data_IF_909686068975
#
_entry.id   IF_909686068975
#
_cell.length_a   1.000
_cell.length_b   1.000
_cell.length_c   1.000
_cell.angle_alpha   90.00
_cell.angle_beta   90.00
_cell.angle_gamma   90.00
#
_symmetry.space_group_name_H-M   'P 1'
#
loop_
_entity.id
_entity.type
_entity.pdbx_description
1 polymer ?
2 non-polymer ?
3 non-polymer ?
4 non-polymer ?
5 non-polymer ?
6 water ?
#
# COMPACT_ATOMS: atom_id res chain seq x y z
N UNK A 2 -11.79 32.27 -3.45
CA UNK A 2 -10.55 32.83 -2.89
C UNK A 2 -9.32 31.95 -3.20
N UNK A 3 -9.44 30.60 -3.12
CA UNK A 3 -8.28 29.73 -3.33
C UNK A 3 -7.67 29.92 -4.72
N UNK A 4 -6.36 30.17 -4.77
CA UNK A 4 -5.64 30.34 -6.03
C UNK A 4 -4.76 29.12 -6.26
N UNK A 5 -5.02 28.37 -7.34
CA UNK A 5 -4.24 27.18 -7.65
C UNK A 5 -2.76 27.50 -7.95
N UNK A 6 -1.85 26.53 -7.84
CA UNK A 6 -0.43 26.81 -8.12
C UNK A 6 -0.17 27.41 -9.49
N UNK A 7 0.86 28.28 -9.58
CA UNK A 7 1.27 28.92 -10.83
C UNK A 7 2.56 28.31 -11.40
N UNK A 8 3.05 27.18 -10.85
CA UNK A 8 4.32 26.58 -11.30
C UNK A 8 4.26 26.22 -12.78
N UNK A 9 5.38 26.36 -13.50
CA UNK A 9 5.36 26.13 -14.95
C UNK A 9 4.84 24.77 -15.39
N UNK A 10 5.14 23.69 -14.65
CA UNK A 10 4.72 22.34 -14.99
C UNK A 10 3.45 21.88 -14.25
N UNK A 11 2.81 22.75 -13.43
CA UNK A 11 1.56 22.38 -12.76
C UNK A 11 0.45 22.02 -13.79
N UNK A 12 0.26 22.74 -14.92
CA UNK A 12 -0.75 22.30 -15.91
C UNK A 12 -0.50 20.88 -16.46
N UNK A 13 0.77 20.41 -16.50
CA UNK A 13 1.07 19.04 -16.94
C UNK A 13 0.87 17.97 -15.83
N UNK A 14 0.47 18.37 -14.63
CA UNK A 14 0.20 17.45 -13.53
C UNK A 14 -1.29 17.10 -13.54
N UNK A 15 -1.70 16.48 -14.66
CA UNK A 15 -3.06 16.05 -14.98
C UNK A 15 -3.77 15.25 -13.84
N UNK A 16 -2.98 14.55 -13.05
CA UNK A 16 -3.46 13.71 -11.94
C UNK A 16 -3.80 14.57 -10.71
N UNK A 17 -3.21 15.77 -10.56
CA UNK A 17 -3.53 16.62 -9.42
C UNK A 17 -4.83 17.37 -9.71
N UNK A 18 -4.85 18.10 -10.81
CA UNK A 18 -6.02 18.87 -11.20
C UNK A 18 -6.30 18.66 -12.69
N UNK A 19 -7.57 18.64 -13.03
CA UNK A 19 -8.02 18.50 -14.40
C UNK A 19 -9.51 18.73 -14.49
N UNK A 20 -9.97 19.36 -15.57
CA UNK A 20 -11.41 19.60 -15.75
C UNK A 20 -12.18 18.27 -16.02
N UNK A 21 -11.49 17.22 -16.54
CA UNK A 21 -12.09 15.95 -16.95
C UNK A 21 -12.53 14.99 -15.82
N UNK A 22 -12.46 15.36 -14.52
CA UNK A 22 -12.89 14.47 -13.41
C UNK A 22 -12.06 13.15 -13.32
N UNK A 23 -10.87 13.11 -13.94
CA UNK A 23 -10.02 11.93 -13.93
C UNK A 23 -8.73 12.33 -13.21
N UNK A 24 -8.86 12.66 -11.93
CA UNK A 24 -7.74 13.09 -11.11
C UNK A 24 -7.97 12.69 -9.62
N UNK A 25 -6.96 12.94 -8.79
CA UNK A 25 -6.95 12.61 -7.37
C UNK A 25 -7.71 13.61 -6.48
N UNK A 26 -8.41 14.60 -7.08
CA UNK A 26 -9.24 15.57 -6.36
C UNK A 26 -8.47 16.28 -5.24
N UNK A 27 -7.25 16.70 -5.55
CA UNK A 27 -6.36 17.35 -4.60
C UNK A 27 -6.65 18.86 -4.48
N UNK A 28 -7.13 19.55 -5.55
CA UNK A 28 -7.47 20.98 -5.44
C UNK A 28 -8.57 21.18 -4.41
N UNK A 29 -9.53 20.25 -4.30
CA UNK A 29 -10.61 20.34 -3.32
C UNK A 29 -10.03 20.34 -1.89
N UNK A 30 -9.00 19.53 -1.61
CA UNK A 30 -8.35 19.52 -0.31
C UNK A 30 -7.58 20.85 -0.08
N UNK A 31 -6.88 21.33 -1.11
CA UNK A 31 -6.13 22.60 -1.06
C UNK A 31 -7.05 23.80 -0.79
N UNK A 32 -8.22 23.84 -1.46
CA UNK A 32 -9.22 24.91 -1.26
C UNK A 32 -9.79 24.85 0.18
N UNK A 33 -9.96 23.64 0.76
CA UNK A 33 -10.40 23.52 2.16
C UNK A 33 -9.31 23.99 3.18
N UNK A 34 -8.12 24.38 2.72
CA UNK A 34 -7.02 24.84 3.55
C UNK A 34 -5.97 23.79 3.90
N UNK A 35 -6.00 22.60 3.27
CA UNK A 35 -5.04 21.54 3.57
C UNK A 35 -3.98 21.37 2.50
N UNK A 36 -2.73 21.76 2.83
CA UNK A 36 -1.58 21.66 1.94
C UNK A 36 -0.39 20.88 2.56
N UNK A 37 -0.57 20.33 3.76
CA UNK A 37 0.46 19.54 4.43
C UNK A 37 1.25 20.22 5.53
N UNK A 38 0.92 21.47 5.91
CA UNK A 38 1.68 22.18 6.95
C UNK A 38 1.72 21.38 8.26
N UNK A 39 2.92 21.26 8.83
CA UNK A 39 3.14 20.53 10.06
C UNK A 39 3.29 19.03 9.92
N UNK A 40 3.10 18.47 8.71
CA UNK A 40 3.27 17.02 8.50
C UNK A 40 4.67 16.76 7.97
N UNK A 41 5.20 15.57 8.24
CA UNK A 41 6.59 15.20 7.95
C UNK A 41 6.56 13.85 7.24
N UNK A 42 7.03 13.80 5.99
CA UNK A 42 7.04 12.56 5.22
C UNK A 42 8.49 12.21 4.93
N UNK A 43 8.82 10.92 4.93
CA UNK A 43 10.16 10.46 4.60
C UNK A 43 10.09 9.42 3.48
N UNK A 44 10.96 9.55 2.49
CA UNK A 44 11.02 8.64 1.35
C UNK A 44 12.10 7.59 1.61
N UNK A 45 11.77 6.30 1.64
CA UNK A 45 12.78 5.25 1.83
C UNK A 45 13.23 4.84 0.44
N UNK A 46 14.43 5.25 0.02
CA UNK A 46 14.87 4.99 -1.35
C UNK A 46 16.40 5.12 -1.50
N UNK A 47 16.90 5.64 -2.63
CA UNK A 47 18.32 5.78 -2.93
C UNK A 47 18.92 7.15 -2.56
N UNK A 48 18.22 7.93 -1.74
CA UNK A 48 18.68 9.25 -1.33
C UNK A 48 17.80 10.38 -1.82
N UNK A 49 18.01 11.59 -1.29
CA UNK A 49 17.23 12.76 -1.70
C UNK A 49 18.17 13.93 -1.98
N UNK A 50 17.96 14.62 -3.11
CA UNK A 50 18.76 15.79 -3.45
C UNK A 50 18.19 16.95 -2.64
N UNK A 51 18.70 17.11 -1.42
CA UNK A 51 18.17 18.08 -0.46
C UNK A 51 18.30 19.54 -0.88
N UNK A 52 19.22 19.82 -1.82
CA UNK A 52 19.45 21.17 -2.35
C UNK A 52 18.72 21.40 -3.67
N UNK A 53 17.80 20.50 -4.11
CA UNK A 53 17.08 20.70 -5.35
C UNK A 53 16.23 21.98 -5.22
N UNK A 54 16.22 22.89 -6.22
CA UNK A 54 15.43 24.12 -6.09
C UNK A 54 13.96 23.93 -5.72
N UNK A 55 13.31 22.80 -6.12
CA UNK A 55 11.91 22.58 -5.73
C UNK A 55 11.75 21.74 -4.44
N UNK A 56 12.85 21.35 -3.77
CA UNK A 56 12.75 20.58 -2.53
C UNK A 56 13.36 21.31 -1.32
N UNK A 57 14.39 22.13 -1.52
CA UNK A 57 15.09 22.83 -0.44
C UNK A 57 14.17 23.53 0.58
N UNK A 58 13.14 24.23 0.07
CA UNK A 58 12.19 24.94 0.93
C UNK A 58 11.42 24.08 1.91
N UNK A 59 11.17 22.81 1.56
CA UNK A 59 10.45 21.87 2.44
C UNK A 59 11.36 20.80 3.05
N UNK A 60 12.65 20.75 2.67
CA UNK A 60 13.54 19.72 3.15
C UNK A 60 13.68 19.75 4.68
N UNK A 61 13.68 18.56 5.30
CA UNK A 61 13.82 18.42 6.74
C UNK A 61 14.92 17.41 7.07
N UNK A 62 16.05 17.88 7.63
CA UNK A 62 17.09 16.93 8.06
C UNK A 62 16.62 15.92 9.12
N UNK A 63 15.64 16.32 9.93
CA UNK A 63 15.03 15.47 10.95
C UNK A 63 14.22 14.30 10.37
N UNK A 64 13.87 14.34 9.09
CA UNK A 64 13.16 13.24 8.42
C UNK A 64 14.14 12.46 7.51
N UNK A 65 15.45 12.57 7.74
CA UNK A 65 16.45 12.02 6.87
C UNK A 65 17.58 11.32 7.55
N UNK A 66 18.18 10.38 6.83
CA UNK A 66 19.37 9.67 7.28
C UNK A 66 19.96 8.87 6.13
N UNK A 67 21.26 8.61 6.20
CA UNK A 67 21.94 7.79 5.24
C UNK A 67 22.32 6.52 5.97
N UNK A 68 21.50 5.48 5.80
CA UNK A 68 21.72 4.19 6.42
C UNK A 68 22.78 3.40 5.65
N UNK A 69 22.95 3.62 4.34
CA UNK A 69 23.98 2.89 3.58
C UNK A 69 25.40 3.26 3.99
N UNK A 70 25.67 4.54 4.26
CA UNK A 70 26.97 5.04 4.68
C UNK A 70 27.04 5.39 6.18
N UNK A 71 25.92 5.31 6.93
CA UNK A 71 25.91 5.60 8.37
C UNK A 71 26.32 7.07 8.67
N UNK A 72 25.52 8.01 8.19
CA UNK A 72 25.70 9.45 8.43
C UNK A 72 24.33 10.16 8.27
N UNK A 73 24.15 11.42 8.70
CA UNK A 73 22.83 12.06 8.58
C UNK A 73 22.44 12.53 7.19
N UNK A 74 23.42 12.73 6.30
CA UNK A 74 23.22 13.32 4.96
C UNK A 74 22.75 12.29 3.93
N UNK A 75 21.48 12.39 3.47
CA UNK A 75 20.97 11.42 2.50
C UNK A 75 21.23 11.79 1.04
N UNK A 76 22.19 12.70 0.76
CA UNK A 76 22.47 13.15 -0.62
C UNK A 76 22.72 11.93 -1.54
N UNK A 77 22.11 11.82 -2.73
CA UNK A 77 22.40 10.65 -3.58
C UNK A 77 23.84 10.59 -4.09
N UNK A 78 24.31 9.39 -4.40
CA UNK A 78 25.63 9.20 -4.99
C UNK A 78 25.45 9.53 -6.48
N UNK A 79 26.14 10.57 -6.98
CA UNK A 79 26.03 10.95 -8.38
C UNK A 79 26.90 10.07 -9.25
N UNK A 80 26.31 9.56 -10.32
CA UNK A 80 27.01 8.76 -11.29
C UNK A 80 26.64 9.28 -12.67
N UNK A 81 27.50 9.02 -13.63
CA UNK A 81 27.28 9.38 -15.03
C UNK A 81 25.93 8.83 -15.56
N UNK A 82 25.47 7.70 -15.01
CA UNK A 82 24.23 7.07 -15.45
C UNK A 82 22.96 7.62 -14.74
N UNK A 83 23.12 8.48 -13.70
CA UNK A 83 22.00 9.03 -12.92
C UNK A 83 21.16 7.93 -12.29
N UNK A 84 21.83 6.91 -11.77
CA UNK A 84 21.15 5.75 -11.19
C UNK A 84 20.37 6.07 -9.91
N UNK A 85 20.89 6.95 -9.05
CA UNK A 85 20.26 7.24 -7.76
C UNK A 85 19.32 8.45 -7.79
N UNK A 86 18.40 8.47 -8.78
CA UNK A 86 17.45 9.57 -8.96
C UNK A 86 16.05 9.34 -8.40
N UNK A 87 15.71 8.08 -8.10
CA UNK A 87 14.35 7.72 -7.74
C UNK A 87 13.81 8.41 -6.48
N UNK A 88 14.64 8.53 -5.44
CA UNK A 88 14.22 9.18 -4.20
C UNK A 88 13.86 10.63 -4.41
N UNK A 89 14.65 11.36 -5.23
CA UNK A 89 14.38 12.77 -5.54
C UNK A 89 13.06 12.90 -6.30
N UNK A 90 12.81 11.99 -7.25
CA UNK A 90 11.55 11.97 -7.99
C UNK A 90 10.36 11.76 -7.05
N UNK A 91 10.47 10.80 -6.12
CA UNK A 91 9.41 10.52 -5.15
C UNK A 91 9.18 11.67 -4.20
N UNK A 92 10.25 12.29 -3.68
CA UNK A 92 10.16 13.43 -2.75
C UNK A 92 9.37 14.62 -3.35
N UNK A 93 9.57 14.89 -4.64
CA UNK A 93 8.87 15.98 -5.33
C UNK A 93 7.40 15.69 -5.51
N UNK A 94 7.03 14.41 -5.67
CA UNK A 94 5.61 14.02 -5.78
C UNK A 94 4.87 14.37 -4.50
N UNK A 95 5.53 14.16 -3.34
CA UNK A 95 4.93 14.42 -2.05
C UNK A 95 4.94 15.92 -1.75
N UNK A 96 6.12 16.56 -1.78
CA UNK A 96 6.26 17.91 -1.27
C UNK A 96 7.15 18.88 -2.08
N UNK A 97 7.03 18.88 -3.42
CA UNK A 97 7.74 19.91 -4.22
C UNK A 97 7.09 21.27 -3.88
N UNK A 98 7.91 22.31 -3.71
CA UNK A 98 7.45 23.64 -3.32
C UNK A 98 6.52 24.22 -4.38
N UNK A 99 5.47 24.91 -3.96
CA UNK A 99 4.51 25.53 -4.87
C UNK A 99 4.77 27.03 -5.01
N UNK A 100 4.29 27.61 -6.12
CA UNK A 100 4.37 29.05 -6.41
C UNK A 100 5.80 29.61 -6.37
N UNK A 101 6.77 28.87 -6.89
CA UNK A 101 8.18 29.32 -6.89
C UNK A 101 8.81 29.33 -8.29
N UNK A 102 8.01 29.26 -9.35
CA UNK A 102 8.52 29.29 -10.72
C UNK A 102 9.40 28.12 -11.11
N UNK A 103 9.31 27.00 -10.39
CA UNK A 103 10.13 25.82 -10.67
C UNK A 103 9.28 24.57 -10.79
N UNK A 104 9.55 23.77 -11.85
CA UNK A 104 8.93 22.47 -12.12
C UNK A 104 7.38 22.46 -11.77
N UNK A 105 6.88 21.52 -10.95
CA UNK A 105 5.47 21.48 -10.57
C UNK A 105 5.33 21.67 -9.06
N UNK A 106 4.38 20.95 -8.45
CA UNK A 106 4.11 21.00 -7.01
C UNK A 106 3.96 19.60 -6.44
N UNK A 107 4.13 19.48 -5.14
CA UNK A 107 3.83 18.25 -4.44
C UNK A 107 2.34 18.22 -4.13
N UNK A 108 1.82 17.03 -3.82
CA UNK A 108 0.42 16.90 -3.39
C UNK A 108 0.25 17.68 -2.07
N UNK A 109 1.22 17.55 -1.17
CA UNK A 109 1.28 18.22 0.11
C UNK A 109 2.45 19.18 0.01
N UNK A 110 2.27 20.24 -0.79
CA UNK A 110 3.35 21.19 -1.10
C UNK A 110 3.82 22.08 0.07
N UNK A 111 3.18 22.00 1.24
CA UNK A 111 3.67 22.69 2.44
C UNK A 111 4.14 21.70 3.53
N UNK A 112 4.23 20.39 3.21
CA UNK A 112 4.72 19.40 4.15
C UNK A 112 6.24 19.42 4.17
N UNK A 113 6.82 18.93 5.26
CA UNK A 113 8.26 18.78 5.37
C UNK A 113 8.58 17.42 4.75
N UNK A 114 9.70 17.33 4.03
CA UNK A 114 10.08 16.10 3.35
C UNK A 114 11.56 15.75 3.60
N UNK A 115 11.79 14.46 3.78
CA UNK A 115 13.12 13.93 3.94
C UNK A 115 13.26 12.63 3.18
N UNK A 116 14.45 12.08 3.21
CA UNK A 116 14.73 10.83 2.55
C UNK A 116 15.69 9.98 3.35
N UNK A 117 15.53 8.66 3.26
CA UNK A 117 16.45 7.74 3.87
C UNK A 117 17.20 7.12 2.71
N UNK A 118 18.52 7.32 2.68
CA UNK A 118 19.36 6.68 1.66
C UNK A 118 19.61 5.27 2.20
N UNK A 119 18.84 4.29 1.69
CA UNK A 119 18.94 2.90 2.13
C UNK A 119 19.02 1.87 0.97
N UNK A 120 18.65 2.22 -0.28
CA UNK A 120 18.74 1.25 -1.39
C UNK A 120 20.08 1.31 -2.16
N UNK A 121 21.01 2.23 -1.83
CA UNK A 121 22.29 2.33 -2.56
C UNK A 121 23.39 1.53 -1.82
N UNK A 122 23.21 0.23 -1.83
CA UNK A 122 24.08 -0.70 -1.14
C UNK A 122 23.29 -1.97 -0.82
N UNK A 123 23.87 -2.83 0.00
CA UNK A 123 23.20 -4.07 0.37
C UNK A 123 21.99 -3.79 1.28
N UNK A 124 20.80 -4.25 0.88
CA UNK A 124 19.60 -4.05 1.68
C UNK A 124 19.42 -5.26 2.61
N UNK A 125 19.91 -5.11 3.83
CA UNK A 125 19.83 -6.14 4.85
C UNK A 125 18.66 -5.85 5.77
N UNK A 126 18.29 -6.83 6.60
CA UNK A 126 17.24 -6.71 7.60
C UNK A 126 17.55 -5.56 8.57
N UNK A 127 18.80 -5.40 9.01
CA UNK A 127 19.21 -4.30 9.89
C UNK A 127 19.05 -2.93 9.22
N UNK A 128 19.41 -2.82 7.92
CA UNK A 128 19.27 -1.59 7.15
C UNK A 128 17.77 -1.21 7.09
N UNK A 129 16.91 -2.19 6.80
CA UNK A 129 15.46 -1.92 6.73
C UNK A 129 14.91 -1.46 8.07
N UNK A 130 15.34 -2.11 9.15
CA UNK A 130 14.85 -1.78 10.48
C UNK A 130 15.26 -0.36 10.91
N UNK A 131 16.50 0.03 10.61
CA UNK A 131 16.97 1.38 10.95
C UNK A 131 16.25 2.44 10.10
N UNK A 132 15.82 2.09 8.87
CA UNK A 132 15.10 2.99 8.00
C UNK A 132 13.64 3.12 8.45
N UNK A 133 12.94 2.00 8.61
CA UNK A 133 11.55 1.98 9.07
C UNK A 133 11.42 2.61 10.48
N UNK A 134 12.44 2.44 11.33
CA UNK A 134 12.44 2.97 12.69
C UNK A 134 13.16 4.31 12.84
N UNK A 135 13.41 5.03 11.73
CA UNK A 135 14.08 6.31 11.82
C UNK A 135 13.17 7.34 12.45
N UNK A 136 13.64 8.05 13.50
CA UNK A 136 12.95 9.17 14.15
C UNK A 136 11.41 9.04 14.16
N UNK A 137 10.89 7.99 14.82
CA UNK A 137 9.45 7.73 14.78
C UNK A 137 8.59 8.71 15.57
N UNK A 138 9.20 9.59 16.39
CA UNK A 138 8.44 10.64 17.05
C UNK A 138 8.53 11.99 16.30
N UNK A 139 9.10 12.00 15.06
CA UNK A 139 9.19 13.18 14.23
C UNK A 139 8.56 12.88 12.85
N UNK A 140 8.96 11.77 12.20
CA UNK A 140 8.40 11.40 10.90
C UNK A 140 6.97 10.89 11.10
N UNK A 141 6.01 11.43 10.35
CA UNK A 141 4.62 11.01 10.48
C UNK A 141 4.30 9.84 9.52
N UNK A 142 4.76 9.96 8.26
CA UNK A 142 4.50 9.04 7.16
C UNK A 142 5.78 8.63 6.49
N UNK A 143 5.92 7.35 6.22
CA UNK A 143 7.06 6.80 5.50
C UNK A 143 6.51 6.32 4.17
N UNK A 144 7.21 6.60 3.06
CA UNK A 144 6.80 6.15 1.75
C UNK A 144 7.87 5.23 1.21
N UNK A 145 7.48 4.02 0.82
CA UNK A 145 8.41 3.05 0.28
C UNK A 145 7.84 2.55 -1.04
N UNK A 146 8.62 2.67 -2.09
CA UNK A 146 8.20 2.34 -3.44
C UNK A 146 8.69 0.99 -3.94
N UNK A 147 9.50 0.26 -3.16
CA UNK A 147 10.10 -0.98 -3.61
C UNK A 147 10.07 -2.05 -2.53
N UNK A 148 10.48 -3.25 -2.89
CA UNK A 148 10.54 -4.35 -1.94
C UNK A 148 11.27 -5.54 -2.53
N UNK A 149 10.88 -6.79 -2.20
CA UNK A 149 11.58 -7.93 -2.83
C UNK A 149 11.38 -8.00 -4.35
N UNK A 150 12.27 -8.75 -5.01
CA UNK A 150 12.30 -8.81 -6.46
C UNK A 150 10.96 -9.13 -7.12
N UNK A 151 10.57 -8.29 -8.09
CA UNK A 151 9.33 -8.44 -8.84
C UNK A 151 9.55 -9.36 -10.06
N UNK A 152 10.24 -10.49 -9.86
CA UNK A 152 10.49 -11.44 -10.94
C UNK A 152 9.34 -12.48 -11.11
N UNK A 153 8.28 -12.40 -10.30
CA UNK A 153 7.18 -13.36 -10.38
C UNK A 153 7.50 -14.74 -9.85
N UNK A 154 8.63 -14.89 -9.13
CA UNK A 154 8.98 -16.18 -8.54
C UNK A 154 9.48 -16.08 -7.10
N UNK A 155 9.48 -14.89 -6.50
CA UNK A 155 9.94 -14.69 -5.15
C UNK A 155 8.79 -14.64 -4.15
N UNK A 156 9.00 -15.24 -2.97
CA UNK A 156 8.09 -15.13 -1.85
C UNK A 156 9.02 -14.65 -0.75
N UNK A 157 8.85 -13.40 -0.32
CA UNK A 157 9.72 -12.85 0.70
C UNK A 157 9.07 -11.67 1.39
N UNK A 158 9.42 -11.50 2.65
CA UNK A 158 8.86 -10.45 3.49
C UNK A 158 9.85 -9.95 4.49
N UNK A 159 9.41 -9.02 5.36
CA UNK A 159 10.34 -8.47 6.37
C UNK A 159 10.83 -9.56 7.30
N UNK A 160 12.13 -9.64 7.48
CA UNK A 160 12.74 -10.56 8.44
C UNK A 160 12.53 -9.94 9.89
N UNK A 161 13.07 -10.56 10.95
CA UNK A 161 12.79 -10.18 12.33
C UNK A 161 12.94 -8.68 12.68
N UNK A 162 14.12 -8.06 12.42
CA UNK A 162 14.34 -6.64 12.77
C UNK A 162 13.36 -5.68 12.07
N UNK A 163 13.10 -5.92 10.76
CA UNK A 163 12.16 -5.09 10.00
C UNK A 163 10.74 -5.29 10.49
N UNK A 164 10.35 -6.54 10.77
CA UNK A 164 9.01 -6.81 11.30
C UNK A 164 8.88 -6.16 12.71
N UNK A 165 9.94 -6.20 13.54
CA UNK A 165 9.93 -5.53 14.84
C UNK A 165 9.84 -4.01 14.67
N UNK A 166 10.47 -3.43 13.62
CA UNK A 166 10.39 -2.01 13.35
C UNK A 166 8.94 -1.62 12.97
N UNK A 167 8.25 -2.46 12.18
CA UNK A 167 6.84 -2.18 11.84
C UNK A 167 5.98 -2.22 13.11
N UNK A 168 6.20 -3.24 13.98
CA UNK A 168 5.46 -3.38 15.23
C UNK A 168 5.66 -2.15 16.11
N UNK A 169 6.93 -1.77 16.39
CA UNK A 169 7.28 -0.61 17.22
C UNK A 169 6.71 0.68 16.62
N UNK A 170 6.72 0.79 15.30
CA UNK A 170 6.22 1.94 14.59
C UNK A 170 4.73 2.14 14.78
N UNK A 171 3.93 1.11 14.48
CA UNK A 171 2.48 1.24 14.61
C UNK A 171 2.02 1.33 16.08
N UNK A 172 2.80 0.79 17.05
CA UNK A 172 2.44 0.81 18.46
C UNK A 172 2.89 2.08 19.19
N UNK A 173 4.17 2.43 19.11
CA UNK A 173 4.74 3.55 19.85
C UNK A 173 5.05 4.77 18.97
N UNK A 174 5.18 4.59 17.66
CA UNK A 174 5.47 5.71 16.76
C UNK A 174 4.38 6.77 16.78
N UNK A 175 4.75 8.03 16.50
CA UNK A 175 3.81 9.14 16.43
C UNK A 175 2.99 9.34 17.72
N UNK A 176 3.63 9.24 18.88
CA UNK A 176 2.99 9.42 20.17
C UNK A 176 1.96 8.34 20.49
N UNK A 177 2.20 7.12 20.03
CA UNK A 177 1.28 6.01 20.24
C UNK A 177 0.20 5.87 19.18
N UNK A 178 0.03 6.86 18.31
CA UNK A 178 -0.97 6.80 17.23
C UNK A 178 -0.53 5.87 16.08
N UNK A 179 0.78 5.66 15.92
CA UNK A 179 1.33 4.75 14.93
C UNK A 179 1.86 5.39 13.67
N UNK A 180 3.06 4.98 13.28
CA UNK A 180 3.67 5.40 12.02
C UNK A 180 2.79 4.96 10.85
N UNK A 181 2.66 5.82 9.84
CA UNK A 181 1.90 5.49 8.64
C UNK A 181 2.89 5.01 7.59
N UNK A 182 2.92 3.72 7.29
CA UNK A 182 3.83 3.19 6.27
C UNK A 182 3.03 3.04 4.98
N UNK A 183 3.35 3.82 3.93
CA UNK A 183 2.68 3.75 2.62
C UNK A 183 3.57 2.94 1.70
N UNK A 184 3.02 1.93 1.00
CA UNK A 184 3.82 1.03 0.16
C UNK A 184 3.26 0.86 -1.24
N UNK A 185 4.16 0.76 -2.22
CA UNK A 185 3.78 0.49 -3.60
C UNK A 185 3.53 -1.03 -3.68
N UNK A 186 2.45 -1.46 -4.32
CA UNK A 186 2.15 -2.88 -4.42
C UNK A 186 3.09 -3.69 -5.33
N UNK A 187 3.89 -3.03 -6.17
CA UNK A 187 4.88 -3.71 -7.02
C UNK A 187 4.80 -3.39 -8.51
N UNK A 188 5.87 -3.72 -9.25
CA UNK A 188 6.02 -3.51 -10.70
C UNK A 188 6.26 -4.81 -11.48
N UNK A 189 5.83 -5.95 -10.94
CA UNK A 189 6.04 -7.27 -11.54
C UNK A 189 5.00 -7.74 -12.51
N UNK A 190 4.20 -6.81 -13.04
CA UNK A 190 3.12 -7.11 -13.97
C UNK A 190 3.48 -7.95 -15.18
N UNK A 191 4.56 -7.62 -15.90
CA UNK A 191 4.94 -8.42 -17.09
C UNK A 191 5.44 -9.84 -16.71
N UNK A 192 5.92 -10.03 -15.47
CA UNK A 192 6.32 -11.35 -14.97
C UNK A 192 5.13 -12.10 -14.33
N UNK A 193 3.88 -11.55 -14.45
CA UNK A 193 2.67 -12.11 -13.89
C UNK A 193 2.83 -12.30 -12.39
N UNK A 194 3.40 -11.30 -11.71
CA UNK A 194 3.59 -11.37 -10.27
C UNK A 194 2.23 -11.13 -9.56
N UNK A 195 2.10 -11.69 -8.35
CA UNK A 195 0.92 -11.65 -7.48
C UNK A 195 1.44 -10.98 -6.20
N UNK A 196 1.01 -9.75 -5.83
CA UNK A 196 1.66 -9.02 -4.73
C UNK A 196 1.47 -9.61 -3.29
N UNK A 197 0.63 -10.63 -3.03
CA UNK A 197 0.57 -11.21 -1.67
C UNK A 197 1.87 -11.97 -1.34
N UNK A 198 2.71 -12.31 -2.36
CA UNK A 198 4.01 -12.95 -2.19
C UNK A 198 5.12 -11.96 -1.71
N UNK A 199 4.80 -10.67 -1.53
CA UNK A 199 5.70 -9.61 -1.08
C UNK A 199 5.16 -9.24 0.30
N UNK A 200 5.86 -9.64 1.34
CA UNK A 200 5.42 -9.43 2.73
C UNK A 200 5.32 -7.99 3.19
N UNK A 201 5.97 -7.05 2.47
CA UNK A 201 5.92 -5.64 2.87
C UNK A 201 4.57 -5.06 2.48
N UNK A 202 4.16 -5.23 1.22
CA UNK A 202 2.85 -4.75 0.78
C UNK A 202 1.71 -5.60 1.38
N UNK A 203 1.94 -6.90 1.50
CA UNK A 203 0.95 -7.83 2.08
C UNK A 203 0.74 -7.63 3.61
N UNK A 204 1.54 -6.77 4.26
CA UNK A 204 1.42 -6.51 5.69
C UNK A 204 0.17 -5.68 5.99
N UNK A 205 -0.42 -5.87 7.17
CA UNK A 205 -1.55 -5.04 7.63
C UNK A 205 -1.03 -3.64 8.01
N UNK A 206 0.25 -3.54 8.44
CA UNK A 206 0.87 -2.29 8.87
C UNK A 206 1.20 -1.33 7.74
N UNK A 207 1.14 -1.79 6.48
CA UNK A 207 1.40 -0.92 5.36
C UNK A 207 0.11 -0.63 4.63
N UNK A 208 -0.02 0.60 4.15
CA UNK A 208 -1.18 1.07 3.42
C UNK A 208 -0.78 0.97 1.94
N UNK A 209 -1.12 -0.16 1.32
CA UNK A 209 -0.68 -0.48 -0.03
C UNK A 209 -1.47 0.14 -1.15
N UNK A 210 -0.74 0.66 -2.16
CA UNK A 210 -1.28 1.40 -3.27
C UNK A 210 -0.88 0.81 -4.60
N UNK A 211 -1.84 0.71 -5.52
CA UNK A 211 -1.63 0.25 -6.90
C UNK A 211 -1.80 1.44 -7.88
N UNK A 212 -1.64 1.20 -9.19
CA UNK A 212 -1.68 2.24 -10.21
C UNK A 212 -2.82 2.07 -11.22
N UNK A 213 -3.22 3.20 -11.80
CA UNK A 213 -4.16 3.28 -12.90
C UNK A 213 -3.50 4.19 -13.97
N UNK A 214 -3.66 3.85 -15.24
CA UNK A 214 -3.14 4.69 -16.32
C UNK A 214 -4.10 5.91 -16.46
N UNK A 215 -3.69 6.93 -17.22
CA UNK A 215 -4.49 8.12 -17.47
C UNK A 215 -5.87 7.77 -18.02
N UNK A 216 -5.96 6.80 -18.96
CA UNK A 216 -7.27 6.41 -19.51
C UNK A 216 -8.05 5.42 -18.60
N UNK A 217 -7.62 5.26 -17.34
CA UNK A 217 -8.29 4.41 -16.36
C UNK A 217 -8.08 2.93 -16.55
N UNK A 218 -6.91 2.51 -17.04
CA UNK A 218 -6.62 1.09 -17.25
C UNK A 218 -5.56 0.56 -16.29
N UNK A 219 -5.41 -0.76 -16.27
CA UNK A 219 -4.52 -1.47 -15.37
C UNK A 219 -3.21 -1.44 -16.16
N UNK A 220 -2.20 -0.72 -15.66
CA UNK A 220 -0.94 -0.66 -16.41
C UNK A 220 -0.24 -2.01 -16.56
N UNK A 221 0.62 -2.11 -17.58
CA UNK A 221 1.36 -3.32 -17.89
C UNK A 221 2.15 -3.87 -16.69
N UNK A 222 2.66 -2.98 -15.82
CA UNK A 222 3.50 -3.34 -14.67
C UNK A 222 2.71 -3.68 -13.39
N UNK A 223 1.39 -3.45 -13.38
CA UNK A 223 0.60 -3.67 -12.18
C UNK A 223 0.53 -5.12 -11.73
N UNK A 224 0.50 -5.33 -10.40
CA UNK A 224 0.32 -6.65 -9.78
C UNK A 224 -1.01 -6.64 -9.08
N UNK A 225 -1.82 -7.68 -9.30
CA UNK A 225 -3.10 -7.79 -8.63
C UNK A 225 -2.89 -8.55 -7.33
N UNK A 226 -3.60 -8.16 -6.29
CA UNK A 226 -3.63 -8.91 -5.04
C UNK A 226 -4.68 -8.36 -4.09
N UNK A 227 -5.11 -9.22 -3.15
CA UNK A 227 -6.14 -8.86 -2.16
C UNK A 227 -5.62 -7.93 -1.05
N UNK A 228 -4.29 -7.81 -0.84
CA UNK A 228 -3.76 -6.93 0.22
C UNK A 228 -3.80 -5.44 -0.18
N UNK A 229 -3.95 -5.11 -1.48
CA UNK A 229 -3.99 -3.70 -1.90
C UNK A 229 -5.25 -3.01 -1.38
N UNK A 230 -5.10 -1.74 -0.96
CA UNK A 230 -6.21 -0.96 -0.42
C UNK A 230 -6.79 0.06 -1.39
N UNK A 231 -5.94 0.72 -2.19
CA UNK A 231 -6.39 1.80 -3.06
C UNK A 231 -5.36 2.07 -4.18
N UNK A 232 -5.67 3.02 -5.09
CA UNK A 232 -4.92 3.31 -6.27
C UNK A 232 -4.71 4.79 -6.43
N UNK A 233 -3.62 5.13 -7.10
CA UNK A 233 -3.40 6.49 -7.58
C UNK A 233 -2.97 6.34 -9.06
N UNK A 234 -3.12 7.42 -9.81
CA UNK A 234 -2.68 7.44 -11.19
C UNK A 234 -1.18 7.34 -11.31
N UNK A 235 -0.74 6.72 -12.40
CA UNK A 235 0.67 6.67 -12.76
C UNK A 235 0.79 6.48 -14.30
N UNK A 236 1.94 6.03 -14.80
CA UNK A 236 2.17 5.91 -16.22
C UNK A 236 1.44 4.70 -16.85
N UNK A 237 1.38 4.69 -18.18
CA UNK A 237 0.78 3.62 -18.95
C UNK A 237 1.46 3.50 -20.30
N UNK A 238 0.69 3.54 -21.40
CA UNK A 238 1.25 3.46 -22.75
C UNK A 238 1.83 4.82 -23.18
N UNK A 239 2.41 4.91 -24.40
CA UNK A 239 3.06 6.13 -24.86
C UNK A 239 2.10 7.21 -25.38
N UNK A 240 0.78 6.97 -25.39
CA UNK A 240 -0.22 8.03 -25.64
C UNK A 240 -0.73 8.61 -24.28
N UNK A 241 -0.43 7.94 -23.15
CA UNK A 241 -0.85 8.38 -21.84
C UNK A 241 0.26 9.18 -21.19
N UNK A 242 -0.11 10.22 -20.44
CA UNK A 242 0.84 11.09 -19.75
C UNK A 242 1.42 10.33 -18.54
N UNK A 243 2.50 10.87 -17.97
CA UNK A 243 3.19 10.23 -16.87
C UNK A 243 3.29 11.18 -15.66
N UNK A 244 4.10 10.85 -14.66
CA UNK A 244 4.21 11.66 -13.45
C UNK A 244 5.29 12.73 -13.64
N UNK A 245 4.94 13.97 -13.31
CA UNK A 245 5.78 15.15 -13.48
C UNK A 245 6.31 15.53 -12.11
N UNK A 246 7.65 15.51 -11.93
CA UNK A 246 8.23 15.77 -10.62
C UNK A 246 9.69 16.28 -10.73
N UNK A 247 10.30 16.57 -9.57
CA UNK A 247 11.70 16.96 -9.44
C UNK A 247 12.58 15.78 -9.84
N UNK A 248 13.70 16.05 -10.46
CA UNK A 248 14.63 15.01 -10.87
C UNK A 248 16.05 15.35 -10.39
N UNK A 249 16.93 14.36 -10.42
CA UNK A 249 18.33 14.50 -10.05
C UNK A 249 19.04 15.57 -10.93
N UNK A 250 20.05 16.22 -10.35
CA UNK A 250 20.82 17.33 -10.93
C UNK A 250 19.93 18.58 -11.14
N UNK A 251 19.03 18.85 -10.18
CA UNK A 251 18.19 20.05 -10.16
C UNK A 251 17.34 20.21 -11.40
N UNK A 252 16.91 19.09 -11.98
CA UNK A 252 16.11 19.09 -13.19
C UNK A 252 14.64 18.78 -12.87
N UNK A 253 13.81 18.80 -13.90
CA UNK A 253 12.39 18.48 -13.79
C UNK A 253 12.15 17.36 -14.80
N UNK A 254 11.40 16.33 -14.42
CA UNK A 254 11.07 15.23 -15.33
C UNK A 254 9.59 15.20 -15.57
N UNK A 255 9.20 14.83 -16.78
CA UNK A 255 7.80 14.56 -17.12
C UNK A 255 7.61 13.03 -17.38
N UNK A 256 8.60 12.16 -17.04
CA UNK A 256 8.51 10.74 -17.34
C UNK A 256 8.81 9.83 -16.14
N UNK A 257 8.17 10.12 -15.00
CA UNK A 257 8.29 9.28 -13.81
C UNK A 257 7.15 8.23 -13.91
N UNK A 258 7.50 6.95 -13.70
CA UNK A 258 6.61 5.83 -14.00
C UNK A 258 6.46 4.77 -12.90
N UNK A 259 5.48 3.86 -13.10
CA UNK A 259 5.28 2.66 -12.31
C UNK A 259 4.51 2.86 -11.03
N UNK A 260 4.22 1.74 -10.36
CA UNK A 260 3.61 1.74 -9.04
C UNK A 260 4.52 2.45 -8.03
N UNK A 261 5.83 2.45 -8.27
CA UNK A 261 6.82 3.14 -7.46
C UNK A 261 6.61 4.69 -7.50
N UNK A 262 5.86 5.23 -8.51
CA UNK A 262 5.46 6.63 -8.55
C UNK A 262 4.05 6.82 -7.91
N UNK A 263 3.25 5.74 -7.70
CA UNK A 263 1.93 5.86 -7.11
C UNK A 263 1.97 6.01 -5.60
N UNK A 264 2.87 5.26 -4.93
CA UNK A 264 2.96 5.33 -3.46
C UNK A 264 3.25 6.75 -2.93
N UNK A 265 4.19 7.51 -3.52
CA UNK A 265 4.44 8.89 -3.03
C UNK A 265 3.23 9.81 -3.20
N UNK A 266 2.43 9.67 -4.26
CA UNK A 266 1.22 10.50 -4.42
C UNK A 266 0.25 10.17 -3.26
N UNK A 267 0.12 8.88 -2.90
CA UNK A 267 -0.71 8.46 -1.78
C UNK A 267 -0.15 9.00 -0.48
N UNK A 268 1.18 8.97 -0.29
CA UNK A 268 1.79 9.53 0.94
C UNK A 268 1.46 11.03 1.07
N UNK A 269 1.46 11.74 -0.05
CA UNK A 269 1.05 13.15 -0.07
C UNK A 269 -0.41 13.34 0.30
N UNK A 270 -1.33 12.49 -0.22
CA UNK A 270 -2.76 12.58 0.13
C UNK A 270 -2.97 12.26 1.62
N UNK A 271 -2.26 11.27 2.11
CA UNK A 271 -2.30 10.90 3.51
C UNK A 271 -1.76 12.05 4.38
N UNK A 272 -0.76 12.81 3.90
CA UNK A 272 -0.25 13.96 4.63
C UNK A 272 -1.30 15.06 4.74
N UNK A 273 -2.09 15.29 3.67
CA UNK A 273 -3.17 16.28 3.75
C UNK A 273 -4.23 15.84 4.75
N UNK A 274 -4.54 14.53 4.78
CA UNK A 274 -5.53 13.94 5.67
C UNK A 274 -5.09 14.09 7.11
N UNK A 275 -3.81 13.82 7.38
CA UNK A 275 -3.26 13.94 8.71
C UNK A 275 -3.26 15.42 9.18
N UNK A 276 -3.15 16.39 8.25
CA UNK A 276 -3.24 17.80 8.63
C UNK A 276 -4.69 18.11 9.05
N UNK A 277 -5.69 17.54 8.35
CA UNK A 277 -7.10 17.72 8.71
C UNK A 277 -7.44 17.14 10.09
N UNK A 278 -6.70 16.11 10.54
CA UNK A 278 -6.93 15.54 11.88
C UNK A 278 -5.64 14.84 12.33
N UNK A 279 -4.83 15.52 13.17
CA UNK A 279 -3.55 14.99 13.67
C UNK A 279 -3.71 13.77 14.60
N UNK A 280 -4.91 13.54 15.14
CA UNK A 280 -5.16 12.44 16.06
C UNK A 280 -5.55 11.13 15.39
N UNK A 281 -5.55 11.05 14.04
CA UNK A 281 -5.89 9.80 13.37
C UNK A 281 -4.81 8.78 13.66
N UNK A 282 -5.21 7.55 13.99
CA UNK A 282 -4.28 6.44 14.23
C UNK A 282 -3.92 5.81 12.88
N UNK A 283 -2.94 4.88 12.88
CA UNK A 283 -2.58 4.17 11.66
C UNK A 283 -3.76 3.36 11.13
N UNK A 284 -4.62 2.81 12.01
CA UNK A 284 -5.79 2.07 11.57
C UNK A 284 -6.90 3.02 11.08
N UNK A 285 -7.10 4.20 11.72
CA UNK A 285 -8.10 5.19 11.24
C UNK A 285 -7.80 5.58 9.78
N UNK A 286 -6.50 5.76 9.44
CA UNK A 286 -6.11 6.15 8.08
C UNK A 286 -6.56 5.10 7.07
N UNK A 287 -6.39 3.81 7.40
CA UNK A 287 -6.82 2.73 6.51
C UNK A 287 -8.35 2.69 6.39
N UNK A 288 -9.09 3.01 7.46
CA UNK A 288 -10.55 3.10 7.41
C UNK A 288 -10.99 4.24 6.49
N UNK A 289 -10.35 5.41 6.56
CA UNK A 289 -10.70 6.54 5.69
C UNK A 289 -10.46 6.19 4.22
N UNK A 290 -9.35 5.53 3.91
CA UNK A 290 -9.06 5.12 2.54
C UNK A 290 -10.17 4.16 2.02
N UNK A 291 -10.58 3.16 2.82
CA UNK A 291 -11.63 2.21 2.43
C UNK A 291 -12.96 2.95 2.16
N UNK A 292 -13.35 3.87 3.04
CA UNK A 292 -14.62 4.59 2.90
C UNK A 292 -14.68 5.63 1.77
N UNK A 293 -13.56 6.28 1.42
CA UNK A 293 -13.57 7.39 0.46
C UNK A 293 -13.06 7.07 -0.94
N UNK A 294 -12.36 5.93 -1.15
CA UNK A 294 -11.83 5.61 -2.46
C UNK A 294 -12.94 5.37 -3.47
N UNK A 295 -12.68 5.78 -4.71
CA UNK A 295 -13.66 5.79 -5.80
C UNK A 295 -13.35 4.79 -6.91
N UNK A 296 -14.21 3.78 -7.13
CA UNK A 296 -13.97 2.85 -8.24
C UNK A 296 -14.23 3.47 -9.63
N UNK A 297 -15.13 4.48 -9.73
CA UNK A 297 -15.57 5.11 -10.99
C UNK A 297 -14.50 5.32 -12.04
N UNK A 298 -14.77 4.86 -13.27
CA UNK A 298 -13.88 5.05 -14.40
C UNK A 298 -12.58 4.23 -14.36
N UNK A 299 -12.37 3.38 -13.36
CA UNK A 299 -11.22 2.49 -13.35
C UNK A 299 -11.72 1.18 -13.95
N UNK A 300 -11.12 0.73 -15.05
CA UNK A 300 -11.55 -0.47 -15.77
C UNK A 300 -10.83 -1.71 -15.29
N UNK A 301 -11.60 -2.75 -14.94
CA UNK A 301 -11.09 -4.05 -14.53
C UNK A 301 -12.18 -5.11 -14.74
N UNK A 302 -11.80 -6.35 -15.07
CA UNK A 302 -12.79 -7.43 -15.26
C UNK A 302 -13.19 -8.11 -13.92
N UNK A 303 -12.59 -7.71 -12.77
CA UNK A 303 -12.86 -8.34 -11.49
C UNK A 303 -13.55 -7.44 -10.44
N UNK A 304 -14.20 -6.31 -10.82
CA UNK A 304 -14.90 -5.48 -9.82
C UNK A 304 -16.03 -6.34 -9.17
N UNK A 305 -16.08 -6.38 -7.84
CA UNK A 305 -17.09 -7.15 -7.11
C UNK A 305 -17.54 -6.37 -5.88
N UNK A 306 -18.81 -6.51 -5.53
CA UNK A 306 -19.41 -5.83 -4.40
C UNK A 306 -19.26 -6.74 -3.19
N UNK A 307 -18.64 -6.23 -2.13
CA UNK A 307 -18.43 -7.02 -0.93
C UNK A 307 -19.72 -7.03 -0.05
N UNK A 308 -19.63 -7.68 1.11
CA UNK A 308 -20.74 -7.83 2.04
C UNK A 308 -21.33 -6.55 2.58
N UNK A 309 -20.57 -5.43 2.56
CA UNK A 309 -21.10 -4.15 3.02
C UNK A 309 -21.38 -3.17 1.86
N UNK A 310 -21.55 -3.69 0.64
CA UNK A 310 -21.90 -2.87 -0.52
C UNK A 310 -20.79 -2.07 -1.21
N UNK A 311 -19.51 -2.31 -0.87
CA UNK A 311 -18.41 -1.56 -1.49
C UNK A 311 -17.81 -2.36 -2.63
N UNK A 312 -17.50 -1.68 -3.73
CA UNK A 312 -16.86 -2.31 -4.87
C UNK A 312 -15.37 -2.44 -4.55
N UNK A 313 -14.78 -3.59 -4.83
CA UNK A 313 -13.37 -3.84 -4.58
C UNK A 313 -12.81 -4.66 -5.73
N UNK A 314 -11.56 -4.40 -6.10
CA UNK A 314 -10.87 -5.05 -7.19
C UNK A 314 -9.49 -5.47 -6.70
N UNK A 315 -8.95 -6.58 -7.23
CA UNK A 315 -7.59 -7.00 -6.90
C UNK A 315 -6.52 -6.08 -7.57
N UNK A 316 -6.90 -5.34 -8.63
CA UNK A 316 -5.98 -4.41 -9.27
C UNK A 316 -5.97 -3.05 -8.57
N UNK A 317 -7.13 -2.60 -8.09
CA UNK A 317 -7.28 -1.27 -7.55
C UNK A 317 -7.66 -1.12 -6.06
N UNK A 318 -7.95 -2.21 -5.36
CA UNK A 318 -8.43 -2.13 -3.99
C UNK A 318 -9.82 -1.52 -4.02
N UNK A 319 -10.07 -0.52 -3.17
CA UNK A 319 -11.35 0.18 -3.14
C UNK A 319 -11.48 1.30 -4.22
N UNK A 320 -10.44 1.51 -5.02
CA UNK A 320 -10.46 2.48 -6.09
C UNK A 320 -9.45 3.58 -5.92
N UNK A 321 -9.66 4.64 -6.67
CA UNK A 321 -8.77 5.78 -6.70
C UNK A 321 -8.88 6.57 -5.41
N UNK A 322 -7.74 7.02 -4.84
CA UNK A 322 -7.77 7.89 -3.67
C UNK A 322 -8.45 9.21 -4.06
N UNK A 323 -9.18 9.80 -3.12
CA UNK A 323 -9.90 11.03 -3.33
C UNK A 323 -9.51 11.94 -2.18
N UNK A 324 -8.55 12.86 -2.42
CA UNK A 324 -8.02 13.73 -1.37
C UNK A 324 -9.08 14.62 -0.72
N UNK A 325 -9.96 15.22 -1.52
CA UNK A 325 -11.03 16.06 -1.01
C UNK A 325 -11.97 15.31 -0.09
N UNK A 326 -12.32 14.06 -0.45
CA UNK A 326 -13.20 13.26 0.39
C UNK A 326 -12.47 12.79 1.65
N UNK A 327 -11.20 12.35 1.51
CA UNK A 327 -10.37 11.95 2.66
C UNK A 327 -10.31 13.07 3.74
N UNK A 328 -10.01 14.31 3.34
CA UNK A 328 -9.90 15.43 4.29
C UNK A 328 -11.25 15.80 4.91
N UNK A 329 -12.35 15.74 4.13
CA UNK A 329 -13.67 16.06 4.69
C UNK A 329 -14.05 15.01 5.76
N UNK A 330 -13.87 13.71 5.46
CA UNK A 330 -14.24 12.66 6.41
C UNK A 330 -13.31 12.61 7.64
N UNK A 331 -12.04 13.01 7.49
CA UNK A 331 -11.11 13.00 8.63
C UNK A 331 -11.44 14.02 9.72
N UNK A 332 -11.97 15.19 9.36
CA UNK A 332 -12.19 16.26 10.34
C UNK A 332 -13.01 15.86 11.58
N UNK A 333 -14.17 15.20 11.40
CA UNK A 333 -14.97 14.76 12.53
C UNK A 333 -14.91 13.25 12.78
N UNK A 334 -13.85 12.59 12.32
CA UNK A 334 -13.68 11.15 12.48
C UNK A 334 -13.54 10.77 13.95
N UNK A 335 -14.28 9.73 14.36
CA UNK A 335 -14.24 9.18 15.71
C UNK A 335 -13.18 8.06 15.70
N UNK A 336 -12.18 8.13 16.59
CA UNK A 336 -11.12 7.12 16.69
C UNK A 336 -11.70 5.72 16.80
N UNK A 337 -11.23 4.79 15.95
CA UNK A 337 -11.71 3.42 16.02
C UNK A 337 -11.34 2.78 17.36
N UNK A 338 -12.13 1.79 17.79
CA UNK A 338 -11.88 1.08 19.04
C UNK A 338 -10.56 0.28 18.95
N UNK A 339 -9.97 -0.15 20.09
CA UNK A 339 -8.71 -0.92 20.00
C UNK A 339 -8.84 -2.17 19.12
N UNK A 340 -7.74 -2.54 18.49
CA UNK A 340 -7.73 -3.65 17.56
C UNK A 340 -7.81 -4.98 18.31
N UNK A 341 -8.72 -5.83 17.87
CA UNK A 341 -8.89 -7.18 18.37
C UNK A 341 -8.31 -8.13 17.36
N UNK A 342 -7.86 -9.28 17.84
CA UNK A 342 -7.22 -10.29 17.01
C UNK A 342 -7.80 -11.65 17.41
N UNK A 343 -8.56 -12.28 16.51
CA UNK A 343 -9.13 -13.59 16.73
C UNK A 343 -8.35 -14.62 15.91
N UNK A 344 -7.71 -15.59 16.59
CA UNK A 344 -6.91 -16.64 15.95
C UNK A 344 -7.77 -17.92 15.87
N UNK A 345 -7.99 -18.46 14.68
CA UNK A 345 -8.80 -19.66 14.52
C UNK A 345 -8.00 -20.70 13.75
N UNK A 346 -7.58 -21.78 14.42
CA UNK A 346 -6.83 -22.84 13.75
C UNK A 346 -7.88 -23.70 13.03
N UNK A 347 -7.86 -23.73 11.70
CA UNK A 347 -8.90 -24.39 10.90
C UNK A 347 -8.73 -25.90 10.74
N UNK A 348 -7.49 -26.41 10.52
CA UNK A 348 -7.31 -27.85 10.31
C UNK A 348 -7.24 -28.75 11.56
N UNK A 349 -7.88 -29.94 11.48
CA UNK A 349 -7.74 -30.98 12.51
C UNK A 349 -6.74 -32.09 12.03
N UNK A 350 -6.23 -32.01 10.77
CA UNK A 350 -5.30 -32.99 10.19
C UNK A 350 -4.72 -32.44 8.86
N UNK A 351 -3.57 -32.96 8.35
CA UNK A 351 -3.10 -32.50 7.04
C UNK A 351 -4.06 -32.90 5.90
N UNK A 352 -4.06 -32.14 4.81
CA UNK A 352 -4.98 -32.38 3.67
C UNK A 352 -4.20 -32.40 2.37
N UNK A 353 -4.43 -33.44 1.54
CA UNK A 353 -3.80 -33.58 0.24
C UNK A 353 -4.36 -32.51 -0.69
N UNK A 354 -3.48 -31.79 -1.42
CA UNK A 354 -3.96 -30.75 -2.34
C UNK A 354 -4.49 -31.38 -3.64
N UNK A 355 -3.67 -32.18 -4.32
CA UNK A 355 -4.10 -32.82 -5.56
C UNK A 355 -4.48 -31.81 -6.63
N UNK A 356 -5.50 -32.09 -7.45
CA UNK A 356 -5.94 -31.16 -8.48
C UNK A 356 -6.68 -29.96 -7.84
N UNK A 357 -7.43 -30.20 -6.76
CA UNK A 357 -8.22 -29.17 -6.11
C UNK A 357 -8.54 -29.59 -4.67
N UNK A 358 -8.55 -28.62 -3.75
CA UNK A 358 -8.84 -28.82 -2.34
C UNK A 358 -9.70 -27.67 -1.85
N UNK A 359 -10.83 -27.98 -1.22
CA UNK A 359 -11.72 -27.00 -0.64
C UNK A 359 -11.80 -27.31 0.87
N UNK A 360 -11.58 -26.32 1.75
CA UNK A 360 -11.63 -26.49 3.20
C UNK A 360 -12.68 -25.51 3.69
N UNK A 361 -13.78 -25.99 4.28
CA UNK A 361 -14.84 -25.13 4.78
C UNK A 361 -14.83 -25.15 6.30
N UNK A 362 -15.13 -24.02 6.93
CA UNK A 362 -15.18 -23.98 8.39
C UNK A 362 -16.15 -22.91 8.83
N UNK A 363 -17.05 -23.26 9.75
CA UNK A 363 -17.98 -22.30 10.32
C UNK A 363 -17.35 -21.81 11.59
N UNK A 364 -17.11 -20.49 11.70
CA UNK A 364 -16.46 -19.90 12.85
C UNK A 364 -17.38 -18.98 13.64
N UNK A 365 -17.06 -18.80 14.93
CA UNK A 365 -17.78 -17.88 15.80
C UNK A 365 -17.02 -16.57 16.02
N UNK A 366 -15.79 -16.42 15.47
CA UNK A 366 -14.97 -15.21 15.58
C UNK A 366 -14.79 -14.75 17.04
N UNK A 367 -14.40 -15.70 17.90
CA UNK A 367 -14.12 -15.44 19.31
C UNK A 367 -15.30 -14.89 20.07
N UNK A 368 -16.51 -15.39 19.74
CA UNK A 368 -17.75 -15.04 20.43
C UNK A 368 -17.62 -15.25 21.95
N UNK A 369 -18.15 -14.31 22.73
CA UNK A 369 -18.09 -14.41 24.18
C UNK A 369 -16.78 -14.06 24.82
N UNK A 370 -15.75 -13.72 24.01
CA UNK A 370 -14.41 -13.39 24.47
C UNK A 370 -14.08 -11.89 24.17
N UNK A 371 -13.04 -11.31 24.84
CA UNK A 371 -12.69 -9.90 24.56
C UNK A 371 -12.19 -9.64 23.13
N UNK A 372 -11.75 -10.68 22.42
CA UNK A 372 -11.31 -10.51 21.05
C UNK A 372 -12.41 -10.85 20.02
N UNK A 373 -13.70 -10.79 20.45
CA UNK A 373 -14.87 -11.04 19.58
C UNK A 373 -14.89 -9.99 18.49
N UNK A 374 -14.97 -10.40 17.22
CA UNK A 374 -14.98 -9.46 16.12
C UNK A 374 -16.31 -9.56 15.40
N UNK A 375 -17.03 -8.45 15.31
CA UNK A 375 -18.24 -8.34 14.51
C UNK A 375 -17.98 -7.43 13.27
N UNK A 376 -16.86 -6.63 13.26
CA UNK A 376 -16.45 -5.71 12.19
C UNK A 376 -15.03 -6.03 11.81
N UNK A 377 -14.87 -6.73 10.72
CA UNK A 377 -13.56 -7.14 10.25
C UNK A 377 -12.77 -5.94 9.67
N UNK A 378 -11.45 -5.96 9.82
CA UNK A 378 -10.54 -5.01 9.19
C UNK A 378 -9.77 -5.94 8.22
N UNK A 379 -8.54 -6.33 8.53
CA UNK A 379 -7.78 -7.25 7.68
C UNK A 379 -8.11 -8.69 8.08
N UNK A 380 -8.02 -9.62 7.14
CA UNK A 380 -8.17 -11.05 7.40
C UNK A 380 -6.98 -11.72 6.76
N UNK A 381 -6.37 -12.68 7.46
CA UNK A 381 -5.23 -13.42 6.91
C UNK A 381 -5.53 -14.91 6.96
N UNK A 382 -5.07 -15.63 5.95
CA UNK A 382 -5.14 -17.08 5.93
C UNK A 382 -3.67 -17.46 5.96
N UNK A 383 -3.14 -17.83 7.14
CA UNK A 383 -1.73 -18.18 7.26
C UNK A 383 -1.60 -19.66 6.89
N UNK A 384 -1.03 -19.92 5.71
CA UNK A 384 -0.93 -21.26 5.18
C UNK A 384 0.46 -21.85 5.22
N UNK A 385 0.51 -23.13 5.54
CA UNK A 385 1.73 -23.90 5.48
C UNK A 385 1.40 -25.06 4.57
N UNK A 386 2.13 -25.19 3.48
CA UNK A 386 1.88 -26.25 2.52
C UNK A 386 3.10 -26.59 1.74
N UNK A 387 3.17 -27.82 1.29
CA UNK A 387 4.23 -28.29 0.44
C UNK A 387 3.61 -28.47 -0.95
N UNK A 388 4.39 -28.20 -1.98
CA UNK A 388 3.93 -28.36 -3.35
C UNK A 388 5.13 -28.48 -4.26
N UNK A 389 5.06 -29.34 -5.28
CA UNK A 389 6.20 -29.55 -6.18
C UNK A 389 6.47 -28.38 -7.16
N UNK A 390 5.46 -27.52 -7.49
CA UNK A 390 5.62 -26.41 -8.45
C UNK A 390 4.72 -25.26 -8.00
N UNK A 391 5.25 -24.40 -7.12
CA UNK A 391 4.47 -23.37 -6.44
C UNK A 391 3.60 -22.49 -7.32
N UNK A 392 4.12 -22.10 -8.47
CA UNK A 392 3.44 -21.23 -9.42
C UNK A 392 2.18 -21.76 -10.04
N UNK A 393 1.97 -23.07 -10.01
CA UNK A 393 0.73 -23.64 -10.54
C UNK A 393 -0.45 -23.45 -9.59
N UNK A 394 -0.21 -23.09 -8.31
CA UNK A 394 -1.30 -22.90 -7.36
C UNK A 394 -2.03 -21.58 -7.52
N UNK A 395 -3.34 -21.63 -7.32
CA UNK A 395 -4.19 -20.46 -7.21
C UNK A 395 -5.01 -20.71 -5.94
N UNK A 396 -5.07 -19.72 -5.06
CA UNK A 396 -5.73 -19.84 -3.77
C UNK A 396 -6.77 -18.74 -3.63
N UNK A 397 -7.98 -19.11 -3.20
CA UNK A 397 -9.07 -18.17 -2.92
C UNK A 397 -9.61 -18.38 -1.51
N UNK A 398 -10.19 -17.31 -0.95
CA UNK A 398 -10.80 -17.33 0.38
C UNK A 398 -12.15 -16.62 0.25
N UNK A 399 -13.26 -17.32 0.57
CA UNK A 399 -14.61 -16.75 0.51
C UNK A 399 -15.04 -16.50 1.94
N UNK A 400 -15.50 -15.29 2.22
CA UNK A 400 -15.93 -14.93 3.56
C UNK A 400 -17.40 -15.35 3.74
N UNK A 401 -17.91 -15.42 5.00
CA UNK A 401 -19.35 -15.72 5.18
C UNK A 401 -20.32 -14.84 4.39
N UNK A 402 -19.95 -13.57 4.10
CA UNK A 402 -20.81 -12.67 3.30
C UNK A 402 -20.69 -12.89 1.77
N UNK A 403 -19.99 -13.93 1.34
CA UNK A 403 -19.80 -14.25 -0.07
C UNK A 403 -18.67 -13.54 -0.80
N UNK A 404 -17.81 -12.82 -0.09
CA UNK A 404 -16.71 -12.08 -0.74
C UNK A 404 -15.53 -13.01 -1.06
N UNK A 405 -15.28 -13.19 -2.35
CA UNK A 405 -14.24 -14.05 -2.87
C UNK A 405 -12.93 -13.28 -3.09
N UNK A 406 -11.96 -13.48 -2.20
CA UNK A 406 -10.66 -12.84 -2.31
C UNK A 406 -9.67 -13.81 -2.91
N UNK A 407 -8.92 -13.38 -3.94
CA UNK A 407 -7.87 -14.19 -4.50
C UNK A 407 -6.68 -13.97 -3.59
N UNK A 408 -6.26 -14.99 -2.89
CA UNK A 408 -5.07 -14.90 -2.04
C UNK A 408 -3.80 -15.10 -2.89
N UNK A 409 -3.87 -15.92 -3.94
CA UNK A 409 -2.71 -16.17 -4.79
C UNK A 409 -3.20 -16.54 -6.16
N UNK A 410 -2.72 -15.86 -7.19
CA UNK A 410 -3.04 -16.23 -8.56
C UNK A 410 -1.86 -17.03 -9.10
N UNK A 411 -2.08 -17.80 -10.19
CA UNK A 411 -1.00 -18.58 -10.81
C UNK A 411 0.20 -17.68 -11.19
N UNK A 412 1.43 -18.13 -10.91
CA UNK A 412 2.63 -17.38 -11.21
C UNK A 412 3.47 -18.27 -12.16
N UNK A 413 3.32 -18.13 -13.50
CA UNK A 413 4.01 -19.07 -14.42
C UNK A 413 5.52 -19.18 -14.27
N UNK A 414 6.20 -18.14 -13.82
CA UNK A 414 7.64 -18.19 -13.61
C UNK A 414 8.05 -18.82 -12.28
N UNK A 415 7.11 -19.06 -11.35
CA UNK A 415 7.44 -19.66 -10.06
C UNK A 415 7.53 -21.20 -10.16
N UNK A 416 8.74 -21.74 -10.27
CA UNK A 416 8.96 -23.20 -10.34
C UNK A 416 9.41 -23.79 -8.97
N UNK A 417 9.46 -22.98 -7.92
CA UNK A 417 9.90 -23.41 -6.59
C UNK A 417 9.18 -24.63 -6.06
N UNK A 418 9.95 -25.53 -5.44
CA UNK A 418 9.43 -26.70 -4.73
C UNK A 418 9.38 -26.42 -3.19
N UNK A 419 9.57 -25.14 -2.73
CA UNK A 419 9.60 -24.79 -1.31
C UNK A 419 8.25 -24.52 -0.66
N UNK A 420 7.18 -24.46 -1.44
CA UNK A 420 5.85 -24.22 -0.88
C UNK A 420 5.73 -22.93 -0.10
N UNK A 421 4.86 -22.91 0.91
CA UNK A 421 4.65 -21.75 1.77
C UNK A 421 4.84 -22.18 3.21
N UNK A 422 5.64 -21.42 3.96
CA UNK A 422 5.94 -21.74 5.36
C UNK A 422 5.25 -20.68 6.25
N UNK A 423 4.01 -20.97 6.64
CA UNK A 423 3.19 -20.07 7.47
C UNK A 423 3.08 -18.68 6.85
N UNK A 424 2.79 -18.64 5.55
CA UNK A 424 2.72 -17.36 4.84
C UNK A 424 1.38 -16.70 5.11
N UNK A 425 1.38 -15.46 5.61
CA UNK A 425 0.15 -14.76 5.98
C UNK A 425 -0.54 -14.04 4.81
N UNK A 426 -1.21 -14.80 3.89
CA UNK A 426 -1.92 -14.20 2.75
C UNK A 426 -3.01 -13.28 3.29
N UNK A 427 -2.95 -11.97 3.01
CA UNK A 427 -3.90 -11.03 3.60
C UNK A 427 -4.89 -10.48 2.60
N UNK A 428 -6.10 -10.16 3.09
CA UNK A 428 -7.11 -9.56 2.24
C UNK A 428 -7.77 -8.40 2.96
N UNK A 429 -8.01 -7.33 2.21
CA UNK A 429 -8.73 -6.14 2.65
C UNK A 429 -10.17 -6.13 2.06
N UNK A 430 -10.54 -7.11 1.21
CA UNK A 430 -11.84 -7.10 0.52
C UNK A 430 -13.05 -7.34 1.42
N UNK A 431 -12.85 -7.94 2.60
CA UNK A 431 -13.96 -8.19 3.53
C UNK A 431 -14.00 -7.16 4.67
N UNK A 432 -13.35 -6.01 4.50
CA UNK A 432 -13.33 -4.91 5.48
C UNK A 432 -14.78 -4.51 5.85
N UNK A 433 -15.07 -4.43 7.16
CA UNK A 433 -16.35 -4.05 7.76
C UNK A 433 -17.42 -5.16 7.73
N UNK A 434 -17.13 -6.31 7.15
CA UNK A 434 -18.06 -7.44 7.17
C UNK A 434 -18.03 -8.14 8.52
N UNK A 435 -19.15 -8.82 8.86
CA UNK A 435 -19.22 -9.62 10.07
C UNK A 435 -18.53 -10.95 9.68
N UNK A 436 -17.46 -11.37 10.38
CA UNK A 436 -16.75 -12.61 9.99
C UNK A 436 -17.39 -13.92 10.53
N UNK A 437 -18.52 -13.84 11.25
CA UNK A 437 -19.17 -15.05 11.77
C UNK A 437 -19.72 -15.86 10.61
N UNK A 438 -19.63 -17.19 10.70
CA UNK A 438 -20.19 -18.06 9.67
C UNK A 438 -19.14 -18.85 8.92
N UNK A 439 -19.51 -19.33 7.73
CA UNK A 439 -18.64 -20.19 6.94
C UNK A 439 -17.60 -19.46 6.10
N UNK A 440 -16.34 -19.83 6.29
CA UNK A 440 -15.22 -19.38 5.48
C UNK A 440 -14.87 -20.59 4.60
N UNK A 441 -14.46 -20.35 3.35
CA UNK A 441 -14.09 -21.42 2.43
C UNK A 441 -12.72 -21.08 1.86
N UNK A 442 -11.76 -21.99 1.98
CA UNK A 442 -10.45 -21.84 1.37
C UNK A 442 -10.43 -22.79 0.19
N UNK A 443 -9.97 -22.32 -0.96
CA UNK A 443 -9.89 -23.14 -2.16
C UNK A 443 -8.45 -23.07 -2.66
N UNK A 444 -7.81 -24.23 -2.85
CA UNK A 444 -6.46 -24.33 -3.40
C UNK A 444 -6.60 -25.17 -4.66
N UNK A 445 -6.17 -24.65 -5.83
CA UNK A 445 -6.27 -25.40 -7.08
C UNK A 445 -4.97 -25.41 -7.88
N UNK A 446 -4.78 -26.51 -8.62
CA UNK A 446 -3.64 -26.69 -9.51
C UNK A 446 -4.20 -26.18 -10.84
N UNK A 447 -3.79 -24.99 -11.27
CA UNK A 447 -4.24 -24.35 -12.51
C UNK A 447 -3.64 -24.97 -13.77
N UNK A 448 -2.62 -25.83 -13.66
CA UNK A 448 -1.99 -26.45 -14.83
C UNK A 448 -2.57 -27.86 -15.06
N UNK A 449 -2.20 -28.49 -16.19
CA UNK A 449 -2.60 -29.87 -16.49
C UNK A 449 -1.55 -30.88 -15.98
N UNK A 450 -0.45 -30.44 -15.33
CA UNK A 450 0.56 -31.35 -14.80
C UNK A 450 0.06 -32.08 -13.55
N UNK A 451 0.52 -33.31 -13.36
CA UNK A 451 0.14 -34.10 -12.21
C UNK A 451 0.97 -33.63 -11.02
N UNK A 452 0.58 -32.50 -10.45
CA UNK A 452 1.29 -31.92 -9.31
C UNK A 452 0.80 -32.54 -8.00
N UNK A 453 1.57 -32.38 -6.93
CA UNK A 453 1.24 -32.99 -5.66
C UNK A 453 1.77 -32.18 -4.50
N UNK A 454 1.08 -32.28 -3.37
CA UNK A 454 1.46 -31.58 -2.16
C UNK A 454 0.42 -31.71 -1.07
N UNK A 455 0.72 -31.13 0.08
CA UNK A 455 -0.14 -31.22 1.27
C UNK A 455 -0.24 -29.87 1.99
N UNK A 456 -1.46 -29.51 2.43
CA UNK A 456 -1.71 -28.35 3.27
C UNK A 456 -1.60 -28.87 4.71
N UNK A 457 -0.65 -28.37 5.51
CA UNK A 457 -0.48 -28.86 6.89
C UNK A 457 -0.99 -27.90 7.94
N UNK A 458 -1.17 -26.60 7.60
CA UNK A 458 -1.72 -25.68 8.57
C UNK A 458 -2.49 -24.56 7.88
N UNK A 459 -3.63 -24.21 8.46
CA UNK A 459 -4.43 -23.10 7.98
C UNK A 459 -4.92 -22.37 9.21
N UNK A 460 -4.30 -21.25 9.55
CA UNK A 460 -4.76 -20.42 10.66
C UNK A 460 -5.47 -19.21 10.05
N UNK A 461 -6.72 -19.00 10.38
CA UNK A 461 -7.47 -17.85 9.91
C UNK A 461 -7.32 -16.80 11.02
N UNK A 462 -6.65 -15.69 10.73
CA UNK A 462 -6.43 -14.65 11.73
C UNK A 462 -7.27 -13.48 11.32
N UNK A 463 -8.20 -13.09 12.18
CA UNK A 463 -9.09 -11.97 11.90
C UNK A 463 -8.69 -10.81 12.80
N UNK A 464 -8.72 -9.61 12.27
CA UNK A 464 -8.44 -8.39 12.99
C UNK A 464 -9.71 -7.54 12.90
N UNK A 465 -10.02 -6.77 13.92
CA UNK A 465 -11.18 -5.89 13.87
C UNK A 465 -11.67 -5.40 15.20
N UNK A 466 -12.95 -5.00 15.22
CA UNK A 466 -13.63 -4.47 16.40
C UNK A 466 -15.05 -5.10 16.53
N UNK A 467 -15.82 -4.72 17.55
CA UNK A 467 -17.18 -5.23 17.74
C UNK A 467 -18.18 -4.08 17.91
N UNK A 468 -17.99 -2.95 17.21
CA UNK A 468 -18.89 -1.80 17.37
C UNK A 468 -18.71 -0.75 16.29
N UNK A 469 -19.73 0.10 16.13
CA UNK A 469 -19.68 1.28 15.28
C UNK A 469 -19.86 1.10 13.79
N UNK A 470 -20.62 0.08 13.35
CA UNK A 470 -20.84 -0.13 11.92
C UNK A 470 -21.76 0.92 11.31
N UNK A 471 -21.54 1.17 10.01
CA UNK A 471 -22.40 2.04 9.21
C UNK A 471 -23.43 1.14 8.50
N UNK A 472 -24.51 1.73 8.01
CA UNK A 472 -25.48 1.03 7.19
C UNK A 472 -24.76 0.66 5.87
N UNK A 473 -24.86 -0.59 5.34
CA UNK A 473 -24.14 -0.92 4.10
C UNK A 473 -24.39 0.04 2.93
N UNK A 474 -23.37 0.24 2.08
CA UNK A 474 -23.44 1.12 0.91
C UNK A 474 -24.55 0.68 -0.07
#
# INVERSE_FOLDING_TARGET
>A
DVYQEPTDPKFPQQWYLSGVTQRDLNVKAAWAQGYTGHGIVVSILDDGIEKNHPDLAGNYDPGASFDVNDQDPDPQPRYTQMNDNRHGTRCAGEVAAVANNGVCGVGVAYNARIGGVRMLDGEVTDAVEARSLGLNPNHIHIYSASWGPEDDGKTVDGPARLAEEAFFRGVSQGRGGLGSIFVWASGNGGREHDSCNCDGYTNSIYTLSISSATQFGNVPWYSEACSSTLATTYSSGNQNEKQIVTTDLRQKCTESHTGTSASAPLAAGIIALTLEANKNLTWRDMQHLVVQTSKPAHLNANDWATNGVGRKVSHSYGYGLLDAGAMVALAQNWTTVAPQRKCIIDILTEPKDIGKRLEVRKTVTACLGEPNHITRLEHAQARLTLSYNRRGDLAIHLVSPMGTRSTLLAARPHDYSADGFNDWAFMTTHSWDEDPSGEWVLEIENTSEANNYGTLTKFTLVLYGTASGSLVPRGSHHHH
#
